data_IF_843533320809
#
_entry.id   IF_843533320809
#
_cell.length_a   1.000
_cell.length_b   1.000
_cell.length_c   1.000
_cell.angle_alpha   90.00
_cell.angle_beta   90.00
_cell.angle_gamma   90.00
#
_symmetry.space_group_name_H-M   'P 1'
#
loop_
_entity.id
_entity.type
_entity.pdbx_description
1 polymer ?
#
# COMPACT_ATOMS: atom_id res chain seq x y z
N UNK A 1 -12.50 7.49 1.61
CA UNK A 1 -11.82 8.99 0.88
C UNK A 1 -12.06 9.84 1.25
N UNK A 2 -13.39 10.15 2.37
CA UNK A 2 -13.95 11.84 3.15
C UNK A 2 -12.48 12.44 3.65
N UNK A 3 -11.22 11.68 3.98
CA UNK A 3 -9.85 12.68 4.68
C UNK A 3 -9.06 12.98 3.22
N UNK A 4 -9.25 12.69 2.31
CA UNK A 4 -8.37 12.78 1.10
C UNK A 4 -8.82 13.42 -0.05
N UNK A 5 -10.14 13.25 -0.65
CA UNK A 5 -11.08 13.44 -1.82
C UNK A 5 -12.15 14.35 -0.90
N UNK A 6 -12.39 14.75 0.53
CA UNK A 6 -13.63 15.74 0.63
C UNK A 6 -15.10 15.15 0.35
N UNK A 7 -15.35 14.28 -0.49
CA UNK A 7 -16.24 13.58 -1.24
C UNK A 7 -16.59 11.99 -0.36
N UNK A 8 -18.22 11.89 -0.62
CA UNK A 8 -18.87 10.81 0.25
C UNK A 8 -19.60 9.96 -1.16
N UNK A 9 -18.54 9.08 -1.49
CA UNK A 9 -18.74 8.33 -2.66
C UNK A 9 -19.80 7.10 -1.83
N UNK A 10 -20.93 6.59 -2.56
CA UNK A 10 -21.52 5.48 -2.08
C UNK A 10 -20.81 4.43 -1.80
N UNK A 11 -21.07 3.48 -1.14
CA UNK A 11 -20.60 2.27 -0.82
C UNK A 11 -21.12 1.54 -2.18
N UNK A 12 -22.52 1.18 -2.90
CA UNK A 12 -22.45 0.58 -4.16
C UNK A 12 -21.53 1.14 -5.43
N UNK A 13 -20.87 2.08 -5.38
CA UNK A 13 -20.04 2.81 -6.72
C UNK A 13 -18.88 2.13 -6.33
N UNK A 14 -18.38 2.24 -5.05
CA UNK A 14 -16.99 2.19 -4.42
C UNK A 14 -16.81 0.27 -4.52
N UNK A 15 -17.74 -0.34 -4.00
CA UNK A 15 -17.81 -2.01 -4.93
C UNK A 15 -17.43 -2.40 -6.11
N UNK A 16 -18.73 -1.31 -6.79
CA UNK A 16 -18.41 -1.99 -8.53
C UNK A 16 -17.12 -1.45 -9.17
N UNK A 17 -16.43 -0.15 -8.68
CA UNK A 17 -14.66 0.15 -8.89
C UNK A 17 -14.01 -0.55 -8.98
N UNK A 18 -14.07 -1.31 -7.28
CA UNK A 18 -13.13 -2.51 -7.32
C UNK A 18 -13.41 -3.90 -7.67
N UNK A 19 -14.48 -4.20 -8.32
CA UNK A 19 -15.21 -5.85 -9.19
C UNK A 19 -14.69 -5.76 -10.22
N UNK A 20 -14.69 -4.55 -10.88
CA UNK A 20 -15.13 -3.98 -12.32
C UNK A 20 -14.13 -4.63 -12.96
N UNK A 21 -12.62 -4.46 -12.31
CA UNK A 21 -11.47 -5.00 -13.00
C UNK A 21 -11.38 -6.05 -13.02
N UNK A 22 -11.77 -6.79 -11.51
CA UNK A 22 -11.28 -8.35 -11.19
C UNK A 22 -12.33 -9.05 -12.48
N UNK A 23 -13.09 -8.49 -12.67
CA UNK A 23 -14.87 -9.67 -13.43
C UNK A 23 -14.37 -9.30 -15.16
N UNK A 24 -13.57 -7.92 -15.26
CA UNK A 24 -13.12 -8.03 -16.56
C UNK A 24 -11.80 -8.87 -16.28
N UNK A 25 -11.03 -8.86 -15.70
CA UNK A 25 -9.82 -9.88 -16.37
C UNK A 25 -10.60 -11.61 -16.51
N UNK A 26 -10.69 -11.39 -15.19
CA UNK A 26 -11.18 -13.30 -15.47
C UNK A 26 -12.64 -13.66 -16.89
N UNK A 27 -13.14 -12.61 -17.21
CA UNK A 27 -14.09 -13.28 -18.40
C UNK A 27 -12.96 -12.64 -19.60
N UNK A 28 -12.19 -12.12 -20.04
CA UNK A 28 -10.76 -11.92 -20.84
C UNK A 28 -10.54 -13.40 -20.90
N UNK A 29 -10.56 -14.48 -19.63
CA UNK A 29 -9.62 -15.48 -19.45
C UNK A 29 -7.96 -15.21 -19.35
N UNK A 30 -7.81 -13.95 -18.61
CA UNK A 30 -6.35 -14.26 -18.28
C UNK A 30 -6.57 -15.05 -16.66
N UNK A 31 -4.82 -15.36 -16.68
CA UNK A 31 -4.71 -16.37 -15.57
C UNK A 31 -4.56 -14.89 -14.49
N UNK A 32 -5.59 -15.74 -13.25
CA UNK A 32 -6.06 -15.10 -11.73
C UNK A 32 -4.78 -15.07 -11.27
N UNK A 33 -3.68 -15.92 -11.38
CA UNK A 33 -2.64 -16.23 -10.48
C UNK A 33 -1.86 -14.65 -10.82
N UNK A 34 -1.58 -14.25 -12.00
CA UNK A 34 -0.61 -12.94 -12.74
C UNK A 34 -1.20 -11.92 -12.55
N UNK A 35 -2.67 -11.84 -12.55
CA UNK A 35 -3.59 -10.66 -12.38
C UNK A 35 -3.32 -10.03 -11.06
N UNK A 36 -3.11 -11.58 -9.79
CA UNK A 36 -3.15 -10.83 -7.97
C UNK A 36 -1.40 -10.90 -8.06
N UNK A 37 -0.49 -10.89 -8.32
CA UNK A 37 0.45 -10.87 -8.89
C UNK A 37 0.71 -9.59 -8.84
N UNK A 38 0.26 -9.05 -10.24
CA UNK A 38 0.30 -7.55 -10.68
C UNK A 38 -0.90 -6.82 -9.53
N UNK A 39 -1.72 -6.96 -8.98
CA UNK A 39 -2.23 -6.29 -8.21
C UNK A 39 -1.29 -6.10 -6.60
N UNK A 40 -0.35 -7.24 -6.32
CA UNK A 40 0.63 -6.70 -5.24
C UNK A 40 1.38 -6.18 -5.62
N UNK A 41 2.35 -5.84 -7.26
CA UNK A 41 3.10 -5.25 -7.61
C UNK A 41 2.73 -3.75 -7.35
N UNK A 42 1.24 -3.40 -7.74
CA UNK A 42 0.59 -1.77 -7.92
C UNK A 42 0.88 -1.77 -6.33
N UNK A 43 0.15 -2.43 -5.79
CA UNK A 43 0.07 -1.75 -4.20
C UNK A 43 1.20 -1.61 -3.66
N UNK A 44 2.64 -2.17 -3.58
CA UNK A 44 3.66 -2.54 -2.77
C UNK A 44 4.10 -1.01 -3.37
N UNK A 45 4.10 -0.30 -4.30
CA UNK A 45 4.40 0.76 -4.87
C UNK A 45 3.75 1.99 -3.93
N UNK A 46 2.30 1.81 -3.57
CA UNK A 46 1.73 2.30 -2.52
C UNK A 46 2.42 2.40 -1.02
N UNK A 47 2.57 1.17 -0.65
CA UNK A 47 3.05 1.46 0.56
C UNK A 47 3.75 2.19 1.29
N UNK A 48 5.19 2.96 0.46
CA UNK A 48 5.67 3.81 1.08
C UNK A 48 5.26 5.19 0.74
N UNK A 49 4.32 5.31 0.12
CA UNK A 49 3.52 6.46 0.65
C UNK A 49 3.00 6.93 1.97
N UNK A 50 1.93 5.78 2.59
CA UNK A 50 1.54 5.21 3.25
C UNK A 50 2.23 5.33 4.44
N UNK A 51 3.32 4.43 4.74
CA UNK A 51 4.53 4.31 5.79
C UNK A 51 5.30 5.46 6.31
N UNK A 52 6.18 6.21 5.02
CA UNK A 52 7.07 7.64 5.42
C UNK A 52 6.05 8.59 6.08
N UNK A 53 4.81 8.90 5.96
CA UNK A 53 4.14 9.92 6.63
C UNK A 53 3.42 9.55 7.59
N UNK A 54 3.20 7.90 7.96
CA UNK A 54 2.26 7.80 9.10
C UNK A 54 3.49 7.61 10.37
N UNK A 55 4.89 7.66 10.29
CA UNK A 55 6.19 7.64 10.67
C UNK A 55 6.54 9.13 11.14
N UNK A 56 6.34 10.14 10.15
CA UNK A 56 6.48 10.93 10.43
C UNK A 56 5.30 12.07 11.28
N UNK A 57 4.35 11.51 10.95
CA UNK A 57 3.15 11.96 11.70
C UNK A 57 3.07 11.76 13.18
N UNK A 58 3.35 10.50 13.49
CA UNK A 58 3.53 9.81 14.99
C UNK A 58 4.72 10.03 15.61
N UNK A 59 5.95 10.22 15.00
CA UNK A 59 6.95 10.94 15.31
C UNK A 59 6.87 12.21 16.10
N UNK A 60 5.87 13.12 15.56
CA UNK A 60 6.01 14.64 16.14
C UNK A 60 5.22 15.20 16.80
N UNK A 61 5.86 15.32 17.78
CA UNK A 61 5.24 15.77 19.63
C UNK A 61 4.41 16.78 18.82
N UNK A 62 4.24 17.93 18.13
CA UNK A 62 3.13 18.90 17.83
C UNK A 62 1.99 18.81 17.02
N UNK A 63 2.14 17.32 16.88
CA UNK A 63 0.86 16.67 16.30
C UNK A 63 0.55 15.96 17.63
N UNK A 64 1.19 15.26 17.83
CA UNK A 64 0.41 14.01 18.79
C UNK A 64 0.71 14.24 20.27
N UNK A 65 1.29 15.42 20.52
CA UNK A 65 1.69 15.67 21.81
C UNK A 65 2.67 14.87 23.02
N UNK A 66 2.37 14.43 24.43
CA UNK A 66 2.78 13.43 25.20
C UNK A 66 2.88 12.32 24.22
N UNK A 67 1.95 11.36 23.27
CA UNK A 67 1.56 10.22 22.83
C UNK A 67 3.11 10.17 21.45
N UNK A 68 4.19 11.25 21.35
CA UNK A 68 4.78 10.93 20.33
C UNK A 68 5.86 9.89 20.43
N UNK A 69 5.82 9.51 19.09
CA UNK A 69 6.61 7.73 19.38
C UNK A 69 8.15 8.47 19.92
N UNK A 70 8.62 7.30 20.81
CA UNK A 70 9.81 7.44 21.59
C UNK A 70 10.94 7.12 20.88
N UNK A 71 12.36 7.14 21.13
CA UNK A 71 13.67 6.83 20.07
C UNK A 71 13.42 5.60 19.80
N UNK A 72 13.29 4.66 20.52
CA UNK A 72 13.30 3.61 20.60
C UNK A 72 12.01 2.85 19.26
N UNK A 73 10.73 3.20 19.47
CA UNK A 73 9.54 2.69 18.67
C UNK A 73 9.94 3.45 17.37
N UNK A 74 10.30 4.67 17.06
CA UNK A 74 10.63 5.25 16.02
C UNK A 74 11.65 4.53 15.05
N UNK A 75 12.79 4.46 16.05
CA UNK A 75 13.75 3.42 15.40
C UNK A 75 13.23 2.08 14.91
N UNK A 76 12.55 1.60 15.62
CA UNK A 76 11.78 0.24 14.92
C UNK A 76 11.05 -0.07 14.18
N UNK A 77 10.13 1.40 13.91
CA UNK A 77 8.83 1.60 13.12
C UNK A 77 10.07 2.09 11.61
N UNK A 78 11.08 2.58 11.85
CA UNK A 78 11.93 3.20 10.70
C UNK A 78 12.71 1.67 9.89
N UNK A 79 13.17 0.74 10.54
CA UNK A 79 13.57 -0.50 10.67
C UNK A 79 13.04 -1.25 9.65
N UNK A 80 11.16 -1.30 10.25
CA UNK A 80 10.26 -1.88 9.17
C UNK A 80 10.26 -1.95 8.81
N UNK A 81 10.22 -0.54 8.53
CA UNK A 81 9.80 0.58 6.79
C UNK A 81 10.70 -0.01 5.83
N UNK A 82 11.65 0.14 6.50
CA UNK A 82 13.60 -0.16 5.44
C UNK A 82 12.60 -1.80 4.97
N UNK A 83 12.86 -2.86 6.06
CA UNK A 83 12.82 -4.27 5.73
C UNK A 83 11.18 -4.19 4.89
N UNK A 84 10.13 -3.59 4.61
CA UNK A 84 9.29 -3.81 3.98
C UNK A 84 9.51 -3.54 2.71
N UNK A 85 10.17 -2.01 2.24
CA UNK A 85 10.58 -1.52 1.36
C UNK A 85 11.78 -2.69 0.70
N UNK A 86 12.36 -2.93 1.30
CA UNK A 86 13.74 -4.01 1.02
C UNK A 86 13.05 -5.51 0.43
N UNK A 87 11.55 -6.27 1.16
CA UNK A 87 10.93 -7.11 0.87
C UNK A 87 10.04 -6.80 -0.48
N UNK A 88 9.58 -5.66 -0.99
CA UNK A 88 9.13 -5.31 -1.84
C UNK A 88 9.67 -5.27 -3.02
N UNK A 89 10.78 -4.43 -2.80
CA UNK A 89 11.62 -4.05 -4.15
C UNK A 89 12.20 -5.60 -4.46
N UNK A 90 12.93 -6.92 -3.70
CA UNK A 90 12.89 -8.54 -3.98
C UNK A 90 11.58 -8.93 -4.14
N UNK A 91 10.29 -8.49 -4.17
CA UNK A 91 9.51 -9.12 -4.86
C UNK A 91 9.30 -8.48 -6.36
N UNK A 92 9.35 -7.44 -6.43
CA UNK A 92 9.36 -6.83 -7.89
C UNK A 92 10.52 -7.50 -8.67
N UNK A 93 11.79 -7.30 -8.39
CA UNK A 93 12.81 -7.73 -8.74
C UNK A 93 12.82 -9.18 -9.29
N UNK A 94 12.03 -10.49 -8.21
CA UNK A 94 11.99 -11.55 -8.72
C UNK A 94 10.60 -11.61 -9.97
N UNK A 95 9.60 -10.79 -9.60
CA UNK A 95 8.38 -10.87 -10.51
C UNK A 95 8.78 -10.24 -12.46
N UNK A 96 9.85 -9.35 -11.90
CA UNK A 96 10.13 -8.63 -13.17
C UNK A 96 11.29 -9.98 -14.05
N UNK A 97 12.26 -10.41 -13.29
CA UNK A 97 13.19 -11.61 -13.39
C UNK A 97 12.41 -13.32 -14.06
N UNK A 98 11.34 -13.55 -13.49
CA UNK A 98 10.51 -14.33 -14.12
C UNK A 98 9.77 -13.95 -14.93
N UNK A 99 8.89 -13.06 -15.66
CA UNK A 99 7.87 -12.70 -16.40
C UNK A 99 9.08 -12.60 -17.56
N UNK A 100 10.28 -11.99 -17.57
CA UNK A 100 11.74 -11.71 -18.53
C UNK A 100 11.83 -13.07 -19.23
#
# INVERSE_FOLDING_TARGET
>A
MDGLLQRRIPVALRRAITLVPSVLLLSLGFDPTLSLVVSQVVLSFGIPFALVPLIRLTSDPSLVGAFASSLMLRAASWTSAGLVFALNITLLWFTFTQMA
#
